data_IF_453331027437
#
_entry.id   IF_453331027437
#
_cell.length_a   1.000
_cell.length_b   1.000
_cell.length_c   1.000
_cell.angle_alpha   90.00
_cell.angle_beta   90.00
_cell.angle_gamma   90.00
#
_symmetry.space_group_name_H-M   'P 1'
#
loop_
_entity.id
_entity.type
_entity.pdbx_description
1 polymer ?
#
# COMPACT_ATOMS: atom_id res chain seq x y z
N UNK A 1 -9.29 16.22 -52.51
CA UNK A 1 -9.48 17.80 -52.07
C UNK A 1 -10.27 17.68 -50.87
N UNK A 2 -10.10 17.61 -49.72
CA UNK A 2 -8.54 18.66 -48.91
C UNK A 2 -8.35 17.81 -47.59
N UNK A 3 -7.17 17.71 -47.50
CA UNK A 3 -6.20 17.34 -46.43
C UNK A 3 -6.24 18.52 -45.82
N UNK A 4 -6.74 17.72 -44.06
CA UNK A 4 -6.84 18.88 -42.97
C UNK A 4 -5.31 19.18 -42.12
N UNK A 5 -4.76 20.10 -42.53
CA UNK A 5 -3.48 20.65 -42.62
C UNK A 5 -2.70 20.76 -41.27
N UNK A 6 -3.35 20.32 -39.98
CA UNK A 6 -3.31 21.02 -38.65
C UNK A 6 -2.33 19.15 -37.85
N UNK A 7 -1.32 18.44 -38.76
CA UNK A 7 -0.63 17.99 -37.87
C UNK A 7 0.85 18.59 -38.50
N UNK A 8 0.86 19.98 -37.85
CA UNK A 8 2.29 20.66 -37.64
C UNK A 8 3.16 19.81 -37.41
N UNK A 9 4.03 18.72 -37.64
CA UNK A 9 5.14 18.51 -36.67
C UNK A 9 5.69 19.88 -35.93
N UNK A 10 5.58 19.99 -34.77
CA UNK A 10 5.92 20.94 -33.86
C UNK A 10 7.64 21.52 -34.06
N UNK A 11 7.86 22.14 -34.90
CA UNK A 11 9.30 22.05 -35.03
C UNK A 11 10.13 22.01 -33.28
N UNK A 12 11.21 21.04 -33.67
CA UNK A 12 12.22 20.97 -33.10
C UNK A 12 12.36 22.25 -32.28
N UNK A 13 11.70 23.30 -30.69
CA UNK A 13 11.37 24.36 -30.32
C UNK A 13 13.10 24.05 -29.99
N UNK A 14 13.97 25.16 -30.42
CA UNK A 14 15.33 25.29 -30.15
C UNK A 14 15.49 25.79 -28.58
N UNK A 15 15.64 24.55 -27.56
CA UNK A 15 15.81 24.64 -26.46
C UNK A 15 17.22 25.59 -26.08
N UNK A 16 17.38 26.66 -25.39
CA UNK A 16 18.13 27.49 -25.24
C UNK A 16 18.51 26.97 -24.32
N UNK A 17 19.77 25.99 -23.73
CA UNK A 17 20.33 25.95 -22.72
C UNK A 17 21.38 26.87 -22.25
N UNK A 18 20.52 27.47 -21.47
CA UNK A 18 21.48 28.39 -20.72
C UNK A 18 22.73 27.54 -20.02
N UNK A 19 23.92 28.47 -19.95
CA UNK A 19 25.21 27.03 -18.97
C UNK A 19 24.99 27.49 -17.39
N UNK A 20 23.88 28.42 -17.17
CA UNK A 20 23.79 29.02 -15.84
C UNK A 20 22.38 27.96 -15.28
N UNK A 21 22.21 27.26 -14.17
CA UNK A 21 20.78 26.69 -13.37
C UNK A 21 20.44 27.50 -12.64
N UNK A 22 19.28 27.89 -12.55
CA UNK A 22 18.29 28.58 -11.97
C UNK A 22 18.32 28.27 -10.41
N UNK A 23 18.81 29.26 -9.22
CA UNK A 23 18.27 29.06 -8.15
C UNK A 23 16.97 29.22 -7.68
N UNK A 24 16.31 27.72 -7.66
CA UNK A 24 14.69 27.54 -7.22
C UNK A 24 14.34 27.89 -5.44
N UNK A 25 15.48 27.56 -4.84
CA UNK A 25 15.36 27.24 -3.26
C UNK A 25 16.89 28.11 -2.75
N UNK A 26 16.90 29.60 -2.40
CA UNK A 26 18.58 30.13 -2.57
C UNK A 26 18.37 30.10 -1.22
N UNK A 27 17.33 30.18 0.34
CA UNK A 27 17.09 29.83 1.54
C UNK A 27 17.62 28.29 1.91
N UNK A 28 17.87 27.38 1.51
CA UNK A 28 17.68 25.93 1.89
C UNK A 28 19.09 25.51 2.79
N UNK A 29 18.66 24.41 3.67
CA UNK A 29 20.00 23.51 4.29
C UNK A 29 19.76 22.21 3.33
N UNK A 30 20.69 22.03 3.19
CA UNK A 30 21.31 20.30 3.26
C UNK A 30 21.66 19.41 4.23
N UNK A 31 20.72 18.77 5.03
CA UNK A 31 21.40 17.76 6.40
C UNK A 31 21.56 16.50 5.76
N UNK A 32 22.63 15.85 6.13
CA UNK A 32 22.89 14.60 6.48
C UNK A 32 23.08 14.01 7.57
N UNK A 33 22.46 13.13 7.95
CA UNK A 33 21.88 12.30 9.31
C UNK A 33 22.31 10.96 9.65
N UNK A 34 23.50 11.01 10.54
CA UNK A 34 24.11 10.06 10.98
C UNK A 34 23.21 9.71 12.72
N UNK A 35 23.68 8.90 13.22
CA UNK A 35 23.02 8.30 14.19
C UNK A 35 23.31 9.32 15.40
N UNK A 36 24.71 9.64 15.23
CA UNK A 36 25.12 10.94 16.61
C UNK A 36 25.23 12.26 16.19
N UNK A 37 25.48 12.39 14.90
CA UNK A 37 26.02 13.64 14.57
C UNK A 37 24.90 13.98 12.95
N UNK A 38 24.87 15.62 12.96
CA UNK A 38 23.79 15.98 11.87
C UNK A 38 25.11 17.01 11.11
N UNK A 39 25.17 16.42 10.13
CA UNK A 39 26.24 18.13 9.62
C UNK A 39 24.70 18.58 8.72
N UNK A 40 25.15 19.72 8.75
CA UNK A 40 24.14 20.76 8.30
C UNK A 40 25.35 22.10 7.13
N UNK A 41 24.75 22.01 5.85
CA UNK A 41 24.96 22.73 5.08
C UNK A 41 24.18 24.31 4.43
N UNK A 42 24.38 25.08 4.81
CA UNK A 42 23.54 25.91 4.39
C UNK A 42 23.37 26.78 3.24
N UNK A 43 22.72 27.12 2.10
CA UNK A 43 22.88 28.67 1.24
C UNK A 43 22.48 30.00 2.11
N UNK A 44 22.93 30.87 0.95
CA UNK A 44 22.50 30.94 -0.37
C UNK A 44 24.37 30.14 -0.94
N UNK A 45 24.59 29.84 -1.65
CA UNK A 45 25.64 29.34 -2.46
C UNK A 45 26.39 31.08 -3.43
N UNK A 46 27.50 30.74 -3.13
CA UNK A 46 28.13 32.15 -3.89
C UNK A 46 29.46 31.55 -4.60
N UNK A 47 29.67 32.34 -5.43
CA UNK A 47 31.04 31.87 -6.49
C UNK A 47 31.79 32.23 -5.97
N UNK A 48 32.93 30.99 -5.96
CA UNK A 48 34.35 31.85 -5.19
C UNK A 48 33.99 31.65 -3.44
N UNK A 49 32.75 31.18 -3.01
CA UNK A 49 32.80 31.45 -1.54
C UNK A 49 32.33 29.56 -1.14
N UNK A 50 33.13 29.40 -0.14
CA UNK A 50 33.14 28.01 0.31
C UNK A 50 31.54 27.80 1.11
N UNK A 51 31.27 26.63 1.05
CA UNK A 51 29.76 26.08 1.83
C UNK A 51 30.43 26.16 2.94
N UNK A 52 29.45 26.69 4.39
CA UNK A 52 29.52 26.86 5.13
C UNK A 52 28.43 25.28 5.44
N UNK A 53 29.45 24.59 6.73
CA UNK A 53 29.17 23.20 7.12
C UNK A 53 29.07 23.52 8.58
N UNK A 54 28.01 23.42 9.89
CA UNK A 54 28.10 23.04 10.87
C UNK A 54 27.52 21.31 11.39
N UNK A 55 28.20 21.01 12.41
CA UNK A 55 27.69 19.87 12.85
C UNK A 55 26.59 20.12 13.96
N UNK A 56 25.68 19.25 14.50
CA UNK A 56 25.08 19.37 15.44
C UNK A 56 25.09 17.78 16.16
N UNK A 57 24.75 17.39 17.44
CA UNK A 57 24.30 15.89 18.09
C UNK A 57 23.00 15.51 17.52
N UNK A 58 22.49 14.78 17.60
CA UNK A 58 21.31 14.26 17.67
C UNK A 58 20.38 13.90 18.89
N UNK A 59 20.60 14.70 19.97
CA UNK A 59 19.85 14.55 21.00
C UNK A 59 18.99 16.12 20.66
N UNK A 60 18.44 16.01 22.33
CA UNK A 60 17.44 17.11 22.01
C UNK A 60 17.57 18.75 21.94
N UNK A 61 18.69 18.91 22.66
CA UNK A 61 18.88 20.07 23.06
C UNK A 61 20.05 20.59 21.75
N UNK A 62 20.81 19.50 20.61
CA UNK A 62 21.44 19.69 19.44
C UNK A 62 20.57 19.67 18.42
N UNK A 63 19.27 19.06 18.25
CA UNK A 63 18.55 19.57 17.73
C UNK A 63 17.81 21.04 17.45
N UNK A 64 17.78 21.63 18.76
CA UNK A 64 17.20 23.08 19.33
C UNK A 64 18.48 23.99 18.73
N UNK A 65 19.30 23.62 19.06
CA UNK A 65 20.91 24.02 18.30
C UNK A 65 20.34 24.46 16.73
N UNK A 66 20.82 23.50 15.81
CA UNK A 66 20.79 23.10 14.75
C UNK A 66 19.19 23.77 14.14
N UNK A 67 18.41 23.87 14.55
CA UNK A 67 17.24 25.12 14.60
C UNK A 67 17.20 26.39 14.55
N UNK A 68 18.14 26.87 16.16
CA UNK A 68 18.43 28.22 15.55
C UNK A 68 19.21 28.99 15.03
N UNK A 69 20.50 27.70 14.59
CA UNK A 69 21.32 27.88 13.67
C UNK A 69 20.51 27.98 11.97
N UNK A 70 19.81 27.11 11.72
CA UNK A 70 19.03 27.60 10.69
C UNK A 70 18.16 28.30 10.56
N UNK A 71 17.33 29.06 11.78
CA UNK A 71 16.52 30.46 11.87
C UNK A 71 17.35 31.47 11.88
N UNK A 72 18.59 31.64 12.08
CA UNK A 72 19.76 32.91 12.52
C UNK A 72 19.98 32.67 10.90
N UNK A 73 20.38 31.74 9.73
CA UNK A 73 20.80 31.91 8.49
C UNK A 73 19.26 31.99 7.68
N UNK A 74 18.38 32.04 8.02
CA UNK A 74 17.14 32.55 7.42
C UNK A 74 16.79 31.41 6.40
N UNK A 75 16.99 30.42 7.08
CA UNK A 75 16.49 29.20 6.08
C UNK A 75 15.62 28.70 5.88
N UNK A 76 14.34 28.92 5.15
CA UNK A 76 13.30 28.56 4.66
C UNK A 76 12.66 27.18 4.17
N UNK A 77 13.98 25.84 3.33
CA UNK A 77 13.64 25.01 3.19
C UNK A 77 14.57 23.81 3.49
N UNK A 78 14.57 22.77 4.14
CA UNK A 78 15.53 21.99 4.81
C UNK A 78 15.28 21.07 4.14
N UNK A 79 16.30 19.86 3.17
CA UNK A 79 16.13 19.21 2.47
C UNK A 79 17.26 18.13 3.26
N UNK A 80 16.97 16.50 3.83
CA UNK A 80 17.60 15.37 4.21
C UNK A 80 17.45 14.09 3.54
N UNK A 81 18.42 13.30 3.76
CA UNK A 81 18.58 11.94 3.51
C UNK A 81 18.62 11.31 4.72
N UNK A 82 18.02 10.00 4.65
CA UNK A 82 17.58 9.44 5.69
C UNK A 82 17.35 7.85 5.19
N UNK A 83 18.72 6.68 5.94
CA UNK A 83 18.57 4.79 5.47
C UNK A 83 17.48 4.31 6.65
N UNK A 84 17.60 5.18 7.36
CA UNK A 84 16.68 4.57 8.66
C UNK A 84 15.39 5.57 9.70
N UNK A 85 15.54 5.17 11.21
CA UNK A 85 14.67 5.84 11.77
C UNK A 85 15.13 7.61 11.81
N UNK A 86 16.49 7.54 12.06
CA UNK A 86 17.22 8.62 12.21
C UNK A 86 16.54 10.17 12.15
N UNK A 87 15.73 10.25 10.81
CA UNK A 87 15.35 11.41 10.01
C UNK A 87 13.68 12.00 11.02
N UNK A 88 12.94 10.95 11.29
CA UNK A 88 11.98 11.28 12.34
C UNK A 88 12.02 12.47 13.34
N UNK A 89 13.09 12.39 14.58
CA UNK A 89 13.05 13.54 15.20
C UNK A 89 13.66 15.02 14.73
N UNK A 90 14.15 15.29 14.04
CA UNK A 90 14.86 15.96 13.33
C UNK A 90 13.41 16.67 12.34
N UNK A 91 13.08 15.66 11.61
CA UNK A 91 11.86 16.37 11.02
C UNK A 91 10.92 16.85 11.54
N UNK A 92 10.46 16.51 12.76
CA UNK A 92 9.71 16.72 13.38
C UNK A 92 9.93 18.16 14.44
N UNK A 93 11.05 17.87 15.02
CA UNK A 93 11.42 19.44 15.40
C UNK A 93 11.46 20.61 14.71
N UNK A 94 12.09 20.10 13.25
CA UNK A 94 12.39 21.64 12.04
C UNK A 94 10.50 21.62 11.77
N UNK A 95 9.91 21.00 11.95
CA UNK A 95 8.19 21.31 11.42
C UNK A 95 7.53 21.86 12.56
N UNK A 96 7.81 21.25 13.56
CA UNK A 96 7.47 22.00 15.01
C UNK A 96 8.06 23.74 15.44
N UNK A 97 9.52 24.04 14.36
CA UNK A 97 9.83 25.49 14.67
C UNK A 97 9.40 26.05 13.22
N UNK A 98 8.85 25.46 12.58
CA UNK A 98 8.02 26.42 11.41
C UNK A 98 9.08 26.55 10.01
N UNK A 99 9.88 25.44 9.88
CA UNK A 99 10.36 25.35 8.77
C UNK A 99 9.72 24.40 8.07
N UNK A 100 10.09 24.25 6.62
CA UNK A 100 10.13 23.39 5.58
C UNK A 100 10.74 21.94 5.05
N UNK A 101 10.63 21.01 6.32
CA UNK A 101 11.72 20.06 6.04
C UNK A 101 11.13 18.91 4.33
N UNK A 102 12.17 18.04 4.12
CA UNK A 102 11.83 17.78 2.75
C UNK A 102 12.38 16.59 3.07
N UNK A 103 12.00 15.51 3.09
CA UNK A 103 12.74 14.04 3.47
C UNK A 103 12.87 13.10 1.90
N UNK A 104 14.05 13.24 1.58
CA UNK A 104 14.62 12.64 0.15
C UNK A 104 14.59 11.01 -0.11
N UNK A 105 14.43 10.79 -1.15
CA UNK A 105 14.83 9.14 -1.12
C UNK A 105 16.31 9.09 -1.59
N UNK A 106 16.98 8.37 -0.40
CA UNK A 106 18.56 8.12 -0.77
C UNK A 106 18.88 7.50 -2.31
N UNK A 107 17.68 6.83 -3.27
CA UNK A 107 17.83 5.76 -4.35
C UNK A 107 17.70 7.19 -5.27
N UNK A 108 17.38 8.61 -5.12
CA UNK A 108 17.19 9.39 -5.85
C UNK A 108 18.53 10.46 -5.97
N UNK A 109 19.15 10.92 -4.95
CA UNK A 109 20.58 11.48 -4.90
C UNK A 109 21.46 10.35 -4.93
N UNK A 110 21.51 9.15 -5.09
CA UNK A 110 22.63 8.31 -5.30
C UNK A 110 23.11 8.04 -6.74
N UNK A 111 22.08 8.39 -7.79
CA UNK A 111 21.96 8.07 -8.67
C UNK A 111 22.40 9.57 -9.54
N UNK A 112 22.99 10.24 -8.88
CA UNK A 112 23.32 11.74 -9.45
C UNK A 112 25.12 11.76 -9.47
N UNK A 113 25.71 11.71 -10.61
CA UNK A 113 26.84 11.45 -10.93
C UNK A 113 27.87 12.65 -10.69
N UNK A 114 28.66 12.45 -9.62
CA UNK A 114 29.59 13.50 -8.78
C UNK A 114 29.32 13.35 -7.38
N UNK A 115 28.27 12.39 -6.72
CA UNK A 115 27.97 12.39 -5.54
C UNK A 115 29.56 12.19 -4.67
N UNK A 116 29.39 12.97 -4.12
CA UNK A 116 30.64 12.77 -2.80
C UNK A 116 30.93 11.22 -2.04
N UNK A 117 31.95 11.55 -1.05
CA UNK A 117 32.56 10.23 -0.82
C UNK A 117 32.56 10.68 1.16
N UNK A 118 31.83 11.43 1.28
CA UNK A 118 32.30 11.83 3.10
C UNK A 118 30.91 12.74 3.37
N UNK A 119 30.69 12.68 4.62
CA UNK A 119 29.42 13.17 4.88
C UNK A 119 29.01 14.64 4.97
N UNK A 120 30.07 15.41 5.77
CA UNK A 120 30.54 16.68 4.99
C UNK A 120 30.10 16.76 3.60
N UNK A 121 30.89 16.56 2.79
CA UNK A 121 29.89 16.93 1.18
C UNK A 121 29.09 16.39 0.83
N UNK A 122 28.72 15.25 1.68
CA UNK A 122 27.25 14.85 1.47
C UNK A 122 26.15 15.73 1.48
N UNK A 123 26.16 16.58 2.49
CA UNK A 123 25.23 17.57 3.44
C UNK A 123 25.34 19.13 2.41
N UNK A 124 26.83 19.52 1.40
CA UNK A 124 26.62 20.37 0.83
C UNK A 124 26.11 20.03 -0.36
N UNK A 125 26.00 18.30 -1.05
CA UNK A 125 25.48 17.91 -2.05
C UNK A 125 24.33 17.89 -1.81
N UNK A 126 23.39 17.87 -0.69
CA UNK A 126 22.27 17.53 -0.73
C UNK A 126 21.69 19.29 -0.64
N UNK A 127 22.70 19.99 0.00
CA UNK A 127 21.77 21.65 0.21
C UNK A 127 21.73 22.12 -1.64
N UNK A 128 23.02 21.95 -2.42
CA UNK A 128 22.98 22.76 -3.47
C UNK A 128 22.15 21.68 -4.54
N UNK A 129 21.47 20.60 -4.45
CA UNK A 129 21.24 20.01 -5.31
C UNK A 129 19.58 20.56 -4.85
N UNK A 130 19.19 20.70 -3.63
CA UNK A 130 17.64 21.17 -3.38
C UNK A 130 17.89 22.85 -3.63
N UNK A 131 18.92 23.37 -3.55
CA UNK A 131 18.98 24.55 -4.14
C UNK A 131 17.94 24.98 -5.76
N UNK A 132 18.80 23.69 -6.20
CA UNK A 132 18.43 23.95 -7.86
C UNK A 132 17.25 23.17 -8.12
N UNK A 133 16.68 23.06 -7.11
CA UNK A 133 15.30 22.01 -6.89
C UNK A 133 15.33 20.55 -7.91
N UNK A 134 16.64 20.12 -7.88
CA UNK A 134 16.64 18.66 -7.82
C UNK A 134 16.34 17.40 -7.46
N UNK A 135 15.75 18.01 -6.03
CA UNK A 135 15.59 16.89 -5.04
C UNK A 135 13.57 16.82 -5.45
N UNK A 136 13.47 15.80 -5.15
CA UNK A 136 11.94 15.14 -4.84
C UNK A 136 11.38 14.87 -3.55
N UNK A 137 10.54 15.74 -3.18
CA UNK A 137 10.81 15.14 -1.70
C UNK A 137 9.54 13.74 -1.46
N UNK A 138 9.61 13.26 -0.48
CA UNK A 138 9.29 11.89 -0.20
C UNK A 138 7.89 12.64 0.34
N UNK A 139 6.43 11.57 0.47
CA UNK A 139 5.32 12.43 1.05
C UNK A 139 5.59 11.83 2.39
N UNK A 140 5.67 12.75 3.65
CA UNK A 140 5.41 12.40 4.85
C UNK A 140 3.58 12.46 4.86
N UNK A 141 2.91 11.71 6.03
CA UNK A 141 1.51 12.75 6.35
C UNK A 141 1.38 13.11 7.51
N UNK A 142 0.65 14.17 7.88
CA UNK A 142 0.86 14.72 9.16
C UNK A 142 1.02 13.90 10.12
N UNK A 143 1.91 14.61 11.27
CA UNK A 143 2.09 13.99 12.60
C UNK A 143 0.68 12.95 13.19
N UNK A 144 0.17 12.83 13.15
CA UNK A 144 -1.33 12.47 13.71
C UNK A 144 -1.41 11.06 12.87
N UNK A 145 -1.41 11.27 11.78
CA UNK A 145 -0.93 9.67 10.51
C UNK A 145 0.12 9.08 10.93
N UNK A 146 1.68 9.28 10.93
CA UNK A 146 2.34 9.14 10.92
C UNK A 146 2.21 8.19 12.52
N UNK A 147 2.09 8.49 13.44
CA UNK A 147 1.62 8.09 14.64
C UNK A 147 1.20 6.96 14.31
N UNK A 148 -0.59 7.05 13.54
CA UNK A 148 -1.10 5.78 13.59
C UNK A 148 -0.17 4.99 12.50
N UNK A 149 0.59 5.23 11.52
CA UNK A 149 1.61 4.31 10.31
C UNK A 149 2.44 3.66 11.57
N UNK A 150 2.84 4.27 12.51
CA UNK A 150 4.13 3.73 13.52
C UNK A 150 3.95 2.47 14.39
N UNK A 151 2.39 2.79 14.88
CA UNK A 151 1.42 2.15 15.73
C UNK A 151 0.77 0.19 14.73
N UNK A 152 0.47 0.81 13.47
CA UNK A 152 0.07 -0.44 12.85
C UNK A 152 1.34 -0.85 12.07
N UNK A 153 2.08 -0.07 11.87
CA UNK A 153 3.83 -1.18 12.04
C UNK A 153 4.16 -1.99 13.01
N UNK A 154 3.67 -1.55 14.00
CA UNK A 154 4.01 -2.62 15.60
C UNK A 154 3.36 -3.24 15.57
N UNK A 155 1.99 -3.16 15.38
CA UNK A 155 0.77 -4.21 15.70
C UNK A 155 0.97 -5.44 14.42
N UNK A 156 1.82 -4.46 12.97
CA UNK A 156 2.14 -5.71 11.88
C UNK A 156 3.42 -6.95 12.83
N UNK A 157 4.19 -6.18 13.02
CA UNK A 157 5.33 -6.77 13.96
C UNK A 157 4.96 -7.73 14.96
N UNK A 158 4.09 -7.59 15.62
CA UNK A 158 3.69 -8.47 16.82
C UNK A 158 2.97 -9.37 16.39
N UNK A 159 2.38 -9.52 15.40
CA UNK A 159 1.02 -10.47 14.29
C UNK A 159 2.56 -11.83 13.90
N UNK A 160 3.40 -11.12 13.05
CA UNK A 160 4.39 -12.12 12.98
C UNK A 160 5.14 -12.63 13.92
N UNK A 161 5.23 -12.17 15.10
CA UNK A 161 5.84 -12.70 15.94
C UNK A 161 5.32 -13.89 17.02
N UNK A 162 3.74 -12.87 16.60
CA UNK A 162 2.86 -14.18 17.18
C UNK A 162 2.31 -15.44 16.42
N UNK A 163 2.49 -16.04 15.35
CA UNK A 163 2.64 -16.11 14.22
C UNK A 163 3.79 -17.55 14.69
N UNK A 164 4.76 -16.68 14.66
CA UNK A 164 6.04 -17.47 15.03
C UNK A 164 6.18 -18.68 16.27
N UNK A 165 5.61 -17.57 17.47
CA UNK A 165 5.11 -18.26 18.75
C UNK A 165 4.56 -19.70 18.57
N UNK A 166 3.31 -19.55 17.67
CA UNK A 166 2.37 -20.46 17.47
C UNK A 166 2.67 -21.74 16.57
N UNK A 167 3.92 -21.11 15.70
CA UNK A 167 4.42 -22.18 15.30
C UNK A 167 5.79 -23.37 16.02
N UNK A 168 6.46 -22.46 17.52
CA UNK A 168 6.98 -23.02 17.66
C UNK A 168 6.30 -23.43 18.86
N UNK A 169 5.10 -23.31 19.68
CA UNK A 169 4.43 -24.33 20.31
C UNK A 169 3.71 -25.94 19.66
N UNK A 170 3.75 -25.29 18.30
CA UNK A 170 2.62 -26.54 17.70
C UNK A 170 4.56 -27.42 16.90
N UNK A 171 5.87 -27.13 17.06
CA UNK A 171 6.93 -27.96 16.59
C UNK A 171 7.04 -29.16 17.95
N UNK A 172 6.78 -28.07 19.52
CA UNK A 172 6.60 -28.61 20.45
C UNK A 172 5.93 -29.86 20.88
N UNK A 173 4.13 -29.74 20.80
CA UNK A 173 3.31 -30.78 20.68
C UNK A 173 4.01 -31.92 19.45
N UNK A 174 4.52 -31.32 18.23
CA UNK A 174 4.87 -32.52 17.57
C UNK A 174 6.49 -33.57 17.75
N UNK A 175 7.09 -33.06 18.55
CA UNK A 175 8.19 -33.69 19.02
C UNK A 175 7.62 -34.48 19.91
N UNK A 176 6.64 -34.18 20.99
CA UNK A 176 5.82 -35.20 21.95
C UNK A 176 5.25 -35.96 21.02
N UNK A 177 4.65 -36.16 19.74
CA UNK A 177 4.02 -37.00 18.90
C UNK A 177 2.84 -36.53 19.17
N UNK A 178 2.31 -35.32 20.07
CA UNK A 178 1.11 -34.96 19.73
C UNK A 178 0.32 -33.94 18.39
N UNK A 179 -0.56 -34.92 17.67
CA UNK A 179 -0.51 -34.04 16.19
C UNK A 179 -2.05 -33.11 16.36
N UNK A 180 -1.53 -32.49 17.00
CA UNK A 180 -2.84 -31.27 17.04
C UNK A 180 -3.49 -30.61 15.81
N UNK A 181 -2.05 -30.52 15.23
CA UNK A 181 -1.99 -29.58 13.61
C UNK A 181 -3.21 -30.71 12.59
N UNK A 182 -3.01 -31.72 12.73
CA UNK A 182 -4.22 -32.35 11.92
C UNK A 182 -5.61 -32.57 12.53
N UNK A 183 -6.00 -32.21 13.90
CA UNK A 183 -7.40 -32.50 14.17
C UNK A 183 -7.51 -30.96 13.99
N UNK A 184 -6.89 -29.43 14.46
CA UNK A 184 -7.53 -28.24 14.42
C UNK A 184 -6.90 -27.33 13.45
N UNK A 185 -7.89 -26.74 12.60
CA UNK A 185 -7.15 -25.84 11.70
C UNK A 185 -6.48 -24.72 12.30
N UNK A 186 -6.55 -24.17 13.69
CA UNK A 186 -6.10 -23.31 14.08
C UNK A 186 -5.72 -23.52 15.71
N UNK A 187 -4.46 -24.10 16.07
CA UNK A 187 -4.28 -24.48 17.83
C UNK A 187 -4.35 -23.70 18.42
N UNK A 188 -4.14 -21.89 18.08
CA UNK A 188 -4.49 -20.88 19.44
C UNK A 188 -6.13 -20.34 19.55
N UNK A 189 -6.78 -21.25 18.62
CA UNK A 189 -8.29 -20.90 18.71
C UNK A 189 -8.50 -21.61 20.44
N UNK A 190 -9.96 -21.47 20.62
CA UNK A 190 -10.22 -21.62 21.83
C UNK A 190 -10.17 -23.16 22.27
N UNK A 191 -10.55 -24.15 21.04
CA UNK A 191 -10.54 -25.36 21.96
C UNK A 191 -9.04 -25.69 21.81
N UNK A 192 -7.65 -25.35 21.20
CA UNK A 192 -6.48 -25.55 20.68
C UNK A 192 -5.93 -25.14 22.12
N UNK A 193 -6.22 -23.49 22.71
CA UNK A 193 -5.89 -23.48 23.83
C UNK A 193 -5.89 -24.02 25.18
N UNK A 194 -7.04 -24.14 25.20
CA UNK A 194 -7.82 -25.25 26.26
C UNK A 194 -7.11 -26.84 26.26
N UNK A 195 -6.69 -27.60 25.30
CA UNK A 195 -5.79 -28.56 25.07
C UNK A 195 -4.60 -28.28 25.90
N UNK A 196 -3.90 -26.99 24.92
CA UNK A 196 -2.24 -26.34 25.13
C UNK A 196 -2.52 -26.62 26.82
N UNK A 197 -3.12 -25.47 27.29
CA UNK A 197 -3.05 -25.23 28.96
C UNK A 197 -3.68 -26.76 30.00
N UNK A 198 -4.59 -27.92 29.27
CA UNK A 198 -4.18 -28.66 29.88
C UNK A 198 -3.03 -29.38 29.96
N UNK A 199 -2.44 -29.76 29.11
CA UNK A 199 -1.29 -30.28 29.15
C UNK A 199 -0.25 -29.89 29.77
N UNK A 200 -0.32 -28.13 30.15
CA UNK A 200 0.79 -27.67 30.79
C UNK A 200 0.47 -27.87 32.10
N UNK A 201 -0.90 -27.93 32.33
CA UNK A 201 -0.73 -27.87 33.85
C UNK A 201 -0.94 -29.90 34.49
N UNK A 202 -0.71 -30.70 33.32
CA UNK A 202 -0.38 -32.00 33.79
C UNK A 202 -1.23 -32.86 33.30
N UNK A 203 -2.09 -32.53 32.43
CA UNK A 203 -3.11 -33.72 31.68
C UNK A 203 -3.12 -34.24 30.80
N UNK A 204 -2.77 -35.49 30.76
CA UNK A 204 -2.38 -36.47 29.76
C UNK A 204 -3.05 -37.45 29.04
N UNK A 205 -4.19 -37.73 29.48
CA UNK A 205 -5.16 -38.36 28.92
C UNK A 205 -6.00 -38.21 27.41
N UNK A 206 -5.91 -39.20 26.58
CA UNK A 206 -6.46 -37.90 25.24
C UNK A 206 -7.59 -38.08 25.50
N UNK A 207 -8.37 -38.86 26.20
CA UNK A 207 -10.06 -38.71 26.30
C UNK A 207 -10.31 -37.37 26.78
N UNK A 208 -9.66 -36.87 28.21
CA UNK A 208 -9.80 -35.55 28.59
C UNK A 208 -9.63 -34.52 27.28
N UNK A 209 -8.53 -34.68 26.82
CA UNK A 209 -8.44 -33.68 25.98
C UNK A 209 -8.99 -33.25 24.84
N UNK A 210 -9.78 -34.70 24.47
CA UNK A 210 -10.65 -34.79 23.66
C UNK A 210 -11.85 -33.75 24.06
N UNK A 211 -12.65 -34.40 25.21
CA UNK A 211 -13.46 -33.49 25.69
C UNK A 211 -13.06 -32.18 25.79
N UNK A 212 -12.52 -31.63 26.18
CA UNK A 212 -12.22 -29.88 25.65
C UNK A 212 -11.99 -29.45 24.24
N UNK A 213 -12.22 -30.32 23.40
CA UNK A 213 -12.53 -30.05 21.72
C UNK A 213 -14.28 -29.83 21.68
N UNK A 214 -14.28 -28.46 21.28
CA UNK A 214 -15.66 -27.77 20.63
C UNK A 214 -16.63 -28.62 19.91
N UNK A 215 -17.65 -29.01 20.18
CA UNK A 215 -18.51 -30.08 19.54
C UNK A 215 -18.43 -30.48 18.00
N UNK A 216 -18.07 -29.63 17.25
CA UNK A 216 -18.30 -29.52 15.67
C UNK A 216 -16.88 -30.09 15.30
N UNK A 217 -15.68 -29.78 16.44
CA UNK A 217 -14.88 -30.94 16.04
C UNK A 217 -14.71 -32.30 16.36
N UNK A 218 -15.24 -32.29 17.60
CA UNK A 218 -15.63 -33.93 17.92
C UNK A 218 -16.52 -34.76 17.21
N UNK A 219 -17.30 -34.25 16.09
CA UNK A 219 -18.15 -34.48 15.15
C UNK A 219 -17.41 -35.33 14.16
N UNK A 220 -15.91 -34.80 13.93
CA UNK A 220 -15.23 -35.27 12.96
C UNK A 220 -14.98 -36.62 13.11
N UNK A 221 -14.97 -37.51 14.34
CA UNK A 221 -14.89 -38.69 14.81
C UNK A 221 -13.87 -39.49 15.72
N UNK A 222 -14.46 -39.33 16.85
CA UNK A 222 -13.55 -39.99 18.49
C UNK A 222 -12.39 -41.07 17.97
N UNK A 223 -12.21 -42.05 17.19
CA UNK A 223 -11.80 -42.56 16.74
C UNK A 223 -10.34 -42.45 15.94
N UNK A 224 -10.75 -41.04 14.92
CA UNK A 224 -9.99 -39.98 14.18
C UNK A 224 -9.18 -39.61 14.65
N UNK A 225 -9.58 -38.82 16.22
CA UNK A 225 -9.32 -37.66 16.91
C UNK A 225 -8.28 -38.19 18.15
N UNK A 226 -8.57 -39.09 18.84
CA UNK A 226 -8.17 -39.73 20.17
C UNK A 226 -6.64 -39.80 19.50
N UNK A 227 -6.21 -40.55 18.47
CA UNK A 227 -5.01 -41.24 17.29
C UNK A 227 -4.17 -40.02 18.23
N UNK A 228 -4.03 -38.94 18.04
CA UNK A 228 -3.54 -37.82 17.39
C UNK A 228 -3.20 -36.57 18.89
N UNK A 229 -3.85 -36.56 20.17
CA UNK A 229 -4.16 -36.66 21.25
C UNK A 229 -3.24 -37.44 21.83
N UNK A 230 -2.89 -38.75 21.50
CA UNK A 230 -2.03 -39.28 22.27
C UNK A 230 0.07 -38.79 22.07
N UNK A 231 0.32 -39.16 22.84
CA UNK A 231 1.73 -38.37 23.19
C UNK A 231 2.79 -39.11 24.42
N UNK A 232 4.00 -38.50 24.01
CA UNK A 232 5.17 -39.35 24.96
C UNK A 232 5.22 -38.03 26.21
N UNK A 233 5.19 -36.81 25.83
CA UNK A 233 4.97 -36.11 27.06
C UNK A 233 5.90 -35.54 27.75
N UNK A 234 7.06 -35.61 26.42
CA UNK A 234 8.44 -35.19 27.78
C UNK A 234 8.89 -34.33 28.30
N UNK A 235 9.39 -34.09 29.28
CA UNK A 235 8.96 -32.93 30.73
C UNK A 235 9.59 -31.66 29.54
N UNK A 236 10.72 -31.81 29.09
CA UNK A 236 12.00 -30.27 28.78
C UNK A 236 10.80 -30.11 27.31
N UNK A 237 9.63 -31.02 26.45
CA UNK A 237 9.11 -30.57 25.67
C UNK A 237 7.35 -29.77 26.10
N UNK A 238 6.88 -30.60 27.31
CA UNK A 238 5.79 -29.51 28.06
C UNK A 238 6.67 -28.17 28.16
N UNK A 239 7.88 -28.24 29.04
CA UNK A 239 8.28 -26.76 29.53
C UNK A 239 8.46 -25.69 28.22
N UNK A 240 9.05 -26.33 27.42
CA UNK A 240 9.14 -25.44 25.93
C UNK A 240 7.96 -24.89 25.79
N UNK A 241 6.53 -25.68 25.43
CA UNK A 241 5.53 -25.54 25.16
C UNK A 241 4.67 -23.94 26.10
N UNK A 242 5.16 -24.34 27.34
CA UNK A 242 4.46 -23.61 28.24
C UNK A 242 5.50 -22.22 27.84
N UNK A 243 6.73 -22.04 27.64
CA UNK A 243 7.13 -21.10 27.72
C UNK A 243 6.82 -20.03 26.17
N UNK A 244 6.69 -20.88 25.28
CA UNK A 244 6.16 -20.36 24.23
C UNK A 244 4.53 -20.19 23.81
N UNK A 245 4.25 -20.56 24.76
CA UNK A 245 2.34 -20.47 25.37
C UNK A 245 2.51 -19.10 25.71
N UNK A 246 3.15 -18.69 26.78
CA UNK A 246 3.13 -17.66 27.88
C UNK A 246 4.00 -16.26 26.96
N UNK A 247 4.43 -16.97 26.22
CA UNK A 247 5.03 -15.57 25.22
C UNK A 247 4.00 -15.21 24.10
N UNK A 248 3.70 -15.96 23.42
CA UNK A 248 2.08 -16.44 22.82
C UNK A 248 1.46 -15.13 23.12
N UNK A 249 1.12 -15.39 24.56
CA UNK A 249 0.01 -15.09 25.16
C UNK A 249 0.05 -13.43 25.30
N UNK A 250 1.68 -12.46 25.80
CA UNK A 250 2.01 -11.87 26.09
C UNK A 250 1.93 -10.86 24.64
N UNK A 251 2.34 -11.77 23.61
CA UNK A 251 2.56 -11.08 22.36
C UNK A 251 0.85 -10.68 21.95
N UNK A 252 0.25 -11.47 21.51
CA UNK A 252 -1.77 -11.60 21.86
C UNK A 252 -1.91 -10.19 22.90
N UNK A 253 -1.87 -9.82 24.21
CA UNK A 253 -2.36 -8.46 24.50
C UNK A 253 -1.63 -7.27 24.43
N UNK A 254 -0.13 -7.40 23.53
CA UNK A 254 0.48 -6.64 23.12
C UNK A 254 -0.52 -5.98 21.71
N UNK A 255 -1.02 -6.66 20.83
CA UNK A 255 -1.61 -6.69 20.01
C UNK A 255 -3.13 -5.68 20.49
N UNK A 256 -3.22 -6.43 20.98
CA UNK A 256 -5.35 -5.84 22.07
C UNK A 256 -4.29 -4.00 22.20
N UNK A 257 -3.49 -4.11 23.10
CA UNK A 257 -3.41 -3.12 23.35
C UNK A 257 -2.79 -1.83 22.49
N UNK A 258 -2.46 -2.14 21.16
CA UNK A 258 -2.01 -1.45 20.29
C UNK A 258 -3.13 -1.10 18.82
N UNK A 259 -4.09 -2.29 19.36
CA UNK A 259 -5.37 -2.00 18.57
C UNK A 259 -6.46 -1.10 19.08
N UNK A 260 -5.98 -1.05 20.72
CA UNK A 260 -7.25 0.39 21.11
C UNK A 260 -6.76 1.58 20.99
N UNK A 261 -5.13 1.49 20.83
CA UNK A 261 -4.84 2.87 21.29
C UNK A 261 -4.31 3.07 18.77
N UNK A 262 -4.84 2.48 18.55
CA UNK A 262 -4.87 2.73 16.53
C UNK A 262 -6.60 2.96 16.67
N UNK A 263 -7.20 2.39 17.34
CA UNK A 263 -8.79 2.23 17.28
C UNK A 263 -8.70 3.76 17.83
N UNK A 264 -8.10 4.18 19.12
CA UNK A 264 -8.55 5.90 19.52
C UNK A 264 -8.07 6.84 18.61
N UNK A 265 -7.02 6.71 17.86
CA UNK A 265 -6.71 7.79 17.07
C UNK A 265 -7.63 7.52 15.84
N UNK A 266 -7.99 6.55 15.31
CA UNK A 266 -9.28 6.89 14.37
C UNK A 266 -10.38 6.91 14.47
N UNK A 267 -10.84 7.40 15.71
CA UNK A 267 -11.99 7.96 16.30
C UNK A 267 -11.79 9.16 16.61
N UNK A 268 -10.46 9.82 16.63
CA UNK A 268 -10.52 10.68 16.88
C UNK A 268 -10.15 12.12 15.12
N UNK A 269 -10.51 10.85 14.10
CA UNK A 269 -9.77 11.66 12.87
C UNK A 269 -11.05 12.69 12.58
N UNK A 270 -11.04 13.25 11.03
CA UNK A 270 -12.38 14.03 11.00
C UNK A 270 -13.48 13.49 10.89
N UNK A 271 -14.42 13.73 10.76
CA UNK A 271 -15.93 12.95 10.62
C UNK A 271 -16.58 13.41 9.62
N UNK A 272 -16.92 12.98 8.53
CA UNK A 272 -17.88 13.65 6.90
C UNK A 272 -19.02 13.52 7.37
N UNK A 273 -19.51 12.42 7.56
CA UNK A 273 -20.63 12.09 7.69
C UNK A 273 -21.45 11.28 9.41
N UNK A 274 -22.29 11.48 9.59
CA UNK A 274 -23.17 10.39 10.56
C UNK A 274 -23.17 9.29 10.45
N UNK A 275 -23.18 7.97 11.13
CA UNK A 275 -23.62 7.00 11.65
C UNK A 275 -24.58 6.36 10.58
N UNK A 276 -25.28 7.53 10.68
CA UNK A 276 -26.91 6.77 10.79
C UNK A 276 -27.32 6.27 9.34
N UNK A 277 -26.64 6.44 8.26
CA UNK A 277 -26.79 6.19 6.77
C UNK A 277 -26.10 5.09 6.12
N UNK A 278 -26.17 4.23 6.57
CA UNK A 278 -25.13 3.13 6.26
C UNK A 278 -25.97 2.44 5.29
N UNK A 279 -25.76 1.97 4.14
CA UNK A 279 -26.53 0.28 3.73
C UNK A 279 -25.56 -0.59 4.37
N UNK A 280 -26.56 -1.82 3.91
CA UNK A 280 -26.01 -3.03 4.64
C UNK A 280 -24.71 -3.52 4.58
N UNK A 281 -24.21 -4.53 5.17
CA UNK A 281 -22.85 -4.90 4.98
C UNK A 281 -23.44 -6.24 3.32
N UNK A 282 -21.98 -6.03 3.08
CA UNK A 282 -22.10 -7.32 1.87
C UNK A 282 -22.00 -8.52 2.98
N UNK A 283 -22.82 -9.38 1.96
CA UNK A 283 -23.14 -11.19 2.50
C UNK A 283 -21.75 -11.31 3.12
N UNK A 284 -20.47 -11.61 2.03
CA UNK A 284 -19.07 -11.36 2.57
C UNK A 284 -18.19 -11.26 3.25
N UNK A 285 -18.97 -9.78 4.38
CA UNK A 285 -17.81 -9.15 4.75
C UNK A 285 -18.17 -9.43 5.93
N UNK A 286 -16.57 -9.57 6.46
CA UNK A 286 -15.75 -10.14 7.87
C UNK A 286 -14.16 -9.10 8.33
N UNK A 287 -14.64 -8.58 9.63
CA UNK A 287 -13.47 -8.00 9.93
C UNK A 287 -13.13 -8.19 10.97
N UNK A 288 -13.58 -9.48 11.82
CA UNK A 288 -13.66 -9.93 13.08
C UNK A 288 -11.69 -10.32 13.37
N UNK A 289 -11.26 -10.83 12.21
CA UNK A 289 -9.99 -11.41 11.90
C UNK A 289 -8.81 -10.55 12.30
N UNK A 290 -9.47 -9.28 12.21
CA UNK A 290 -8.37 -8.02 12.17
C UNK A 290 -7.89 -7.78 14.25
N UNK A 291 -9.54 -8.24 14.94
CA UNK A 291 -9.19 -8.21 16.51
C UNK A 291 -9.40 -7.02 17.02
N UNK A 292 -10.08 -5.63 16.30
CA UNK A 292 -10.05 -4.48 17.12
C UNK A 292 -11.00 -4.43 18.04
N UNK A 293 -11.05 -3.39 19.04
CA UNK A 293 -12.39 -3.76 20.07
C UNK A 293 -13.08 -3.11 20.04
N UNK A 294 -13.71 -2.77 18.58
CA UNK A 294 -15.43 -2.27 17.95
C UNK A 294 -14.82 -2.56 16.36
N UNK A 295 -15.97 -2.74 15.89
CA UNK A 295 -16.42 -2.28 14.32
C UNK A 295 -15.25 -1.19 13.85
N UNK A 296 -14.58 -1.61 12.95
CA UNK A 296 -14.11 -0.62 12.06
C UNK A 296 -14.61 -0.06 10.66
N UNK A 297 -16.21 -0.84 10.27
CA UNK A 297 -16.34 -0.24 9.19
C UNK A 297 -17.84 1.26 9.42
N UNK A 298 -18.53 1.12 10.69
CA UNK A 298 -19.12 2.32 11.10
C UNK A 298 -17.95 3.23 10.86
N UNK A 299 -16.96 3.07 11.78
CA UNK A 299 -16.28 4.31 11.85
C UNK A 299 -15.37 4.87 10.27
N UNK A 300 -14.89 4.20 9.69
CA UNK A 300 -14.41 4.17 7.91
C UNK A 300 -15.31 5.24 7.30
N UNK A 301 -16.78 4.91 7.84
CA UNK A 301 -17.86 5.47 6.84
C UNK A 301 -18.05 6.60 7.52
N UNK A 302 -18.21 6.93 8.52
CA UNK A 302 -17.70 8.12 9.01
C UNK A 302 -16.64 8.74 8.42
N UNK A 303 -15.42 8.63 8.62
CA UNK A 303 -14.37 9.66 8.41
C UNK A 303 -14.65 9.89 6.66
N UNK A 304 -15.28 8.80 5.60
CA UNK A 304 -15.16 8.87 4.52
C UNK A 304 -16.17 9.65 4.03
N UNK A 305 -17.47 9.85 4.74
CA UNK A 305 -18.46 9.65 4.17
C UNK A 305 -19.38 9.41 3.07
N UNK A 306 -18.91 8.07 3.09
CA UNK A 306 -19.48 7.23 2.30
C UNK A 306 -18.82 5.52 2.47
N UNK A 307 -19.49 4.52 2.47
CA UNK A 307 -18.66 3.40 2.83
C UNK A 307 -17.99 2.65 1.61
N UNK A 308 -16.66 3.03 1.66
CA UNK A 308 -15.99 2.04 1.16
C UNK A 308 -16.07 0.51 0.72
N UNK A 309 -16.67 -0.11 1.67
CA UNK A 309 -16.12 -1.08 2.10
C UNK A 309 -17.16 -1.90 0.93
N UNK A 310 -18.28 -1.17 0.67
CA UNK A 310 -19.00 -1.18 -1.03
C UNK A 310 -18.27 -2.16 -1.80
N UNK A 311 -17.66 -1.67 -2.18
CA UNK A 311 -16.55 -1.61 -3.03
C UNK A 311 -16.21 -3.37 -3.14
N UNK A 312 -16.21 -3.90 -4.54
CA UNK A 312 -15.73 -5.37 -4.35
C UNK A 312 -14.32 -5.44 -4.09
N UNK A 313 -13.78 -6.57 -2.91
CA UNK A 313 -12.72 -6.81 -2.58
C UNK A 313 -12.25 -5.83 -1.22
N UNK A 314 -13.22 -4.17 -1.28
CA UNK A 314 -12.77 -3.59 -0.38
C UNK A 314 -13.24 -3.81 1.32
N UNK A 315 -12.07 -4.68 2.26
CA UNK A 315 -12.58 -4.66 3.45
C UNK A 315 -11.64 -3.67 4.54
N UNK A 316 -12.05 -3.55 5.74
CA UNK A 316 -11.33 -2.79 7.03
C UNK A 316 -9.93 -2.90 6.74
N UNK A 317 -9.15 -4.19 6.59
CA UNK A 317 -8.03 -4.24 6.40
C UNK A 317 -7.09 -3.36 5.11
N UNK A 318 -8.13 -2.91 4.01
CA UNK A 318 -7.23 -1.88 3.43
C UNK A 318 -7.57 -0.41 4.00
N UNK A 319 -8.85 -0.12 4.22
CA UNK A 319 -9.07 0.81 4.71
C UNK A 319 -8.54 1.54 6.19
N UNK A 320 -7.52 0.85 6.86
CA UNK A 320 -6.78 0.59 7.96
C UNK A 320 -5.32 1.13 7.54
N UNK A 321 -5.12 0.33 6.38
CA UNK A 321 -3.63 0.53 5.88
C UNK A 321 -4.09 2.16 4.54
N UNK A 322 -5.16 2.42 4.39
CA UNK A 322 -5.08 3.86 3.56
C UNK A 322 -4.72 5.04 4.56
N UNK A 323 -5.45 4.55 5.44
CA UNK A 323 -5.65 5.82 6.99
C UNK A 323 -4.21 5.96 7.14
N UNK A 324 -3.74 4.82 7.48
CA UNK A 324 -2.49 4.68 8.25
C UNK A 324 -1.34 5.50 7.44
N UNK A 325 -1.52 5.13 6.03
CA UNK A 325 -0.54 5.76 4.95
C UNK A 325 -0.56 6.69 4.66
N UNK A 326 -2.14 6.80 4.30
CA UNK A 326 -2.05 8.26 3.28
C UNK A 326 -3.14 9.33 3.92
N UNK A 327 -3.60 8.75 5.54
CA UNK A 327 -4.75 9.95 6.13
C UNK A 327 -5.79 9.74 5.43
N UNK A 328 -6.57 10.72 5.31
CA UNK A 328 -8.34 10.85 5.14
C UNK A 328 -8.00 11.77 3.73
N UNK A 329 -6.72 12.21 3.49
CA UNK A 329 -7.31 13.40 2.35
C UNK A 329 -6.11 12.86 0.97
N UNK A 330 -6.31 13.10 0.29
CA UNK A 330 -5.45 12.55 -0.71
C UNK A 330 -4.91 13.99 -1.69
N UNK A 331 -4.90 14.87 -0.97
CA UNK A 331 -4.61 16.46 -1.94
C UNK A 331 -3.43 16.08 -2.64
N UNK A 332 -2.29 15.51 -1.43
CA UNK A 332 -0.73 15.08 -1.95
C UNK A 332 -0.45 14.86 -3.58
N UNK A 333 -1.64 13.90 -4.10
CA UNK A 333 -1.59 13.67 -5.74
C UNK A 333 -2.26 14.50 -6.53
N UNK A 334 -2.27 15.06 -7.58
CA UNK A 334 -2.76 16.24 -7.98
C UNK A 334 -3.91 15.23 -8.95
N UNK A 335 -3.63 13.68 -9.25
CA UNK A 335 -4.87 13.31 -10.17
C UNK A 335 -4.43 11.29 -9.47
N UNK A 336 -5.61 10.56 -10.00
CA UNK A 336 -4.98 9.37 -9.37
C UNK A 336 -3.98 8.45 -10.35
N UNK A 337 -3.21 9.43 -11.16
CA UNK A 337 -2.67 8.30 -12.02
C UNK A 337 -1.28 8.92 -11.27
N UNK A 338 -0.93 10.22 -10.60
CA UNK A 338 0.49 10.30 -9.23
C UNK A 338 0.25 9.43 -8.65
N UNK A 339 -1.14 9.31 -7.94
CA UNK A 339 -1.44 8.44 -6.84
C UNK A 339 -1.04 6.64 -6.76
N UNK A 340 -1.35 6.39 -8.00
CA UNK A 340 -1.08 4.73 -8.20
C UNK A 340 0.18 4.32 -8.97
N UNK A 341 1.08 5.75 -9.43
CA UNK A 341 2.69 5.78 -9.59
C UNK A 341 2.97 6.05 -8.35
N UNK A 342 3.00 6.78 -7.27
CA UNK A 342 3.31 6.59 -5.93
C UNK A 342 3.58 5.12 -5.81
N UNK A 343 1.73 4.28 -5.40
CA UNK A 343 1.88 3.43 -4.68
C UNK A 343 3.29 2.51 -5.79
N UNK A 344 3.68 2.25 -6.80
CA UNK A 344 4.04 1.49 -7.69
C UNK A 344 3.52 0.21 -8.59
N UNK A 345 2.23 0.54 -8.23
CA UNK A 345 0.89 -0.15 -9.21
C UNK A 345 0.91 0.36 -10.80
N UNK A 346 1.78 1.80 -10.82
CA UNK A 346 1.77 1.61 -12.67
C UNK A 346 3.10 1.07 -13.03
N UNK A 347 3.47 0.94 -14.21
CA UNK A 347 4.05 0.39 -15.10
C UNK A 347 5.49 1.57 -15.25
N UNK A 348 7.16 1.18 -15.56
CA UNK A 348 7.58 2.32 -15.17
C UNK A 348 7.55 2.70 -17.07
N UNK A 349 7.67 3.69 -17.55
CA UNK A 349 7.34 4.23 -18.81
C UNK A 349 8.88 4.35 -19.34
N UNK A 350 9.34 3.09 -20.29
CA UNK A 350 10.33 3.16 -21.04
C UNK A 350 10.25 3.55 -22.99
N UNK A 351 10.68 4.71 -23.39
CA UNK A 351 10.53 4.75 -24.67
C UNK A 351 11.79 5.14 -25.13
N UNK A 352 12.14 4.89 -26.38
CA UNK A 352 13.38 4.57 -27.13
C UNK A 352 13.11 5.31 -28.15
N UNK A 353 13.62 6.41 -28.82
CA UNK A 353 13.22 6.61 -30.41
C UNK A 353 11.70 6.40 -30.99
N UNK A 354 11.27 6.64 -30.31
CA UNK A 354 9.43 6.90 -30.08
C UNK A 354 9.05 5.47 -30.21
N UNK A 355 9.56 4.59 -29.83
CA UNK A 355 8.88 3.60 -29.42
C UNK A 355 9.01 3.18 -27.88
N UNK A 356 7.84 2.48 -27.42
CA UNK A 356 7.05 1.91 -26.43
C UNK A 356 8.34 0.64 -25.87
N UNK A 357 9.22 0.20 -25.36
CA UNK A 357 9.46 -0.38 -24.77
C UNK A 357 8.89 -1.53 -23.26
N UNK A 358 8.69 -2.33 -23.43
CA UNK A 358 8.03 -3.36 -22.21
C UNK A 358 8.87 -2.59 -21.08
N UNK A 359 7.86 -1.66 -19.86
CA UNK A 359 8.17 -2.10 -19.09
C UNK A 359 8.21 -2.43 -17.86
N UNK A 360 8.71 -3.13 -16.70
CA UNK A 360 7.80 -3.93 -15.06
C UNK A 360 7.93 -2.85 -14.33
N UNK A 361 6.80 -3.45 -13.48
CA UNK A 361 6.75 -2.37 -12.25
C UNK A 361 7.54 -1.86 -11.09
N UNK A 362 7.90 -0.95 -10.37
CA UNK A 362 8.99 -0.89 -9.71
C UNK A 362 8.32 -1.51 -8.39
N UNK A 363 9.92 -2.24 -8.06
CA UNK A 363 9.59 -3.12 -6.38
C UNK A 363 9.03 -2.02 -5.60
N UNK A 364 8.15 -2.30 -5.00
CA UNK A 364 7.51 -1.60 -4.14
C UNK A 364 7.35 -2.18 -2.78
N UNK A 365 7.82 -1.46 -1.52
CA UNK A 365 7.89 -2.20 -0.07
C UNK A 365 6.40 -1.24 0.46
N UNK A 366 5.50 -0.34 -0.54
CA UNK A 366 4.16 0.28 0.42
C UNK A 366 3.81 -0.53 0.54
N UNK A 367 2.80 -0.80 1.76
CA UNK A 367 1.88 -1.50 2.50
C UNK A 367 0.64 -1.22 2.00
N UNK A 368 0.02 -0.41 1.97
CA UNK A 368 -1.08 0.10 0.74
C UNK A 368 -1.02 -0.60 0.03
N UNK A 369 -0.13 -0.20 -1.23
CA UNK A 369 -0.03 -1.15 -2.70
C UNK A 369 -0.39 -2.80 -1.85
N UNK A 370 0.13 -3.32 -0.85
CA UNK A 370 0.12 -4.72 -1.10
C UNK A 370 -1.50 -5.50 -0.46
N UNK A 371 -1.87 -3.86 0.15
CA UNK A 371 -3.96 -3.94 0.64
C UNK A 371 -4.59 -3.80 -0.34
N UNK A 372 -4.14 -3.50 -1.28
CA UNK A 372 -4.64 -2.86 -2.92
C UNK A 372 -4.52 -4.43 -3.71
N UNK A 373 -3.50 -5.02 -3.62
CA UNK A 373 -3.25 -6.32 -4.53
C UNK A 373 -4.19 -7.59 -3.63
N UNK A 374 -4.00 -7.40 -2.28
CA UNK A 374 -5.25 -8.27 -1.72
C UNK A 374 -6.42 -7.80 -1.85
N UNK A 375 -6.79 -7.15 -1.93
CA UNK A 375 -8.17 -6.34 -2.26
C UNK A 375 -8.89 -6.98 -3.32
N UNK A 376 -8.12 -6.99 -4.56
CA UNK A 376 -7.84 -7.15 -5.97
C UNK A 376 -8.09 -8.61 -6.02
N UNK A 377 -7.48 -9.66 -5.43
CA UNK A 377 -7.43 -10.93 -5.35
C UNK A 377 -9.09 -11.10 -4.38
N UNK A 378 -9.41 -10.87 -3.84
CA UNK A 378 -10.74 -11.03 -3.07
C UNK A 378 -11.85 -10.49 -3.97
N UNK A 379 -11.74 -9.53 -4.87
CA UNK A 379 -12.83 -9.09 -5.75
C UNK A 379 -12.89 -10.02 -6.80
N UNK A 380 -12.20 -10.89 -7.67
CA UNK A 380 -12.14 -11.34 -8.44
C UNK A 380 -12.93 -12.52 -8.33
N UNK A 381 -13.67 -13.32 -6.76
CA UNK A 381 -14.19 -14.19 -6.65
C UNK A 381 -15.85 -13.47 -6.83
N UNK A 382 -15.80 -12.54 -6.94
CA UNK A 382 -17.54 -11.95 -6.95
C UNK A 382 -17.83 -11.74 -8.43
N UNK A 383 -19.16 -11.37 -8.56
CA UNK A 383 -20.18 -11.23 -9.89
C UNK A 383 -20.05 -9.76 -9.80
N UNK A 384 -19.09 -9.10 -9.80
CA UNK A 384 -18.89 -7.23 -9.90
C UNK A 384 -18.39 -7.48 -11.45
N UNK A 385 -18.61 -6.02 -11.90
CA UNK A 385 -17.23 -5.35 -13.08
C UNK A 385 -15.67 -5.61 -12.37
N UNK A 386 -15.38 -5.23 -11.24
CA UNK A 386 -14.15 -5.96 -10.70
C UNK A 386 -13.84 -7.31 -10.83
N UNK A 387 -14.35 -7.97 -10.17
CA UNK A 387 -14.42 -9.59 -10.47
C UNK A 387 -14.35 -10.38 -12.11
N UNK A 388 -15.29 -9.50 -12.79
CA UNK A 388 -15.23 -9.94 -14.19
C UNK A 388 -13.97 -9.45 -14.81
N UNK A 389 -13.54 -8.28 -14.30
CA UNK A 389 -12.26 -7.34 -15.14
C UNK A 389 -10.97 -8.56 -14.83
N UNK A 390 -11.29 -8.72 -13.38
CA UNK A 390 -10.29 -9.73 -12.94
C UNK A 390 -9.98 -11.09 -13.58
N UNK A 391 -11.05 -12.08 -13.14
CA UNK A 391 -10.99 -13.62 -14.40
C UNK A 391 -10.84 -13.50 -15.92
N UNK A 392 -10.89 -11.83 -16.63
CA UNK A 392 -10.74 -12.00 -18.17
C UNK A 392 -9.25 -11.25 -18.29
N UNK A 393 -9.00 -10.44 -16.99
CA UNK A 393 -7.21 -10.41 -17.29
C UNK A 393 -6.46 -11.30 -16.94
N UNK A 394 -7.10 -11.96 -16.00
CA UNK A 394 -6.34 -13.49 -15.47
C UNK A 394 -6.35 -14.54 -16.73
N UNK A 395 -7.31 -14.66 -17.92
CA UNK A 395 -6.89 -15.93 -18.89
C UNK A 395 -6.28 -15.40 -19.77
N UNK A 396 -5.59 -13.24 -20.48
CA UNK A 396 -5.08 -13.31 -21.10
C UNK A 396 -3.36 -12.91 -21.05
N UNK A 397 -3.32 -12.69 -19.53
CA UNK A 397 -2.18 -12.50 -19.14
C UNK A 397 -2.05 -13.01 -17.59
N UNK A 398 -0.29 -12.87 -17.26
CA UNK A 398 0.47 -13.97 -15.93
C UNK A 398 -0.58 -13.29 -14.81
N UNK A 399 -0.89 -14.34 -13.85
CA UNK A 399 -2.02 -13.75 -12.86
C UNK A 399 -1.23 -12.75 -11.75
N UNK A 400 -0.17 -12.65 -11.97
CA UNK A 400 0.78 -11.81 -11.22
C UNK A 400 0.78 -10.06 -11.57
N UNK A 401 0.50 -10.20 -12.87
CA UNK A 401 0.02 -9.05 -13.85
C UNK A 401 -1.30 -8.36 -13.66
N UNK A 402 -2.15 -9.58 -13.61
CA UNK A 402 -3.71 -9.46 -13.70
C UNK A 402 -4.07 -8.63 -12.37
N UNK A 403 -3.09 -9.30 -11.13
CA UNK A 403 -3.62 -8.68 -9.73
C UNK A 403 -3.09 -7.34 -9.54
N UNK A 404 -1.64 -7.24 -10.36
CA UNK A 404 -1.77 -5.53 -10.43
C UNK A 404 -2.50 -4.38 -10.87
N UNK A 405 -2.83 -4.78 -12.49
CA UNK A 405 -3.59 -4.42 -13.23
C UNK A 405 -5.60 -3.58 -12.16
N UNK A 406 -5.68 -4.79 -11.71
CA UNK A 406 -6.71 -4.78 -10.97
C UNK A 406 -6.59 -3.99 -9.83
N UNK A 407 -5.42 -3.88 -8.80
CA UNK A 407 -5.21 -3.33 -7.73
C UNK A 407 -5.15 -2.08 -8.29
N UNK A 408 -4.58 -1.26 -9.44
CA UNK A 408 -4.46 -0.14 -9.91
C UNK A 408 -5.75 0.25 -10.21
N UNK A 409 -6.56 -0.27 -10.77
CA UNK A 409 -8.03 0.04 -10.90
C UNK A 409 -8.81 0.45 -10.06
N UNK A 410 -8.65 -0.15 -8.92
CA UNK A 410 -9.07 -0.03 -7.43
C UNK A 410 -8.98 1.11 -6.88
N UNK A 411 -7.58 1.21 -6.72
CA UNK A 411 -6.59 2.59 -6.56
C UNK A 411 -7.46 4.13 -6.98
N UNK A 412 -7.56 3.22 -8.22
CA UNK A 412 -7.88 5.11 -9.26
C UNK A 412 -9.23 4.99 -8.80
N UNK A 413 -10.00 3.85 -8.14
CA UNK A 413 -11.90 4.00 -7.56
C UNK A 413 -11.72 4.78 -6.42
N UNK A 414 -11.07 4.62 -5.88
CA UNK A 414 -11.22 4.85 -4.30
C UNK A 414 -10.41 6.25 -4.20
N UNK A 415 -9.04 6.49 -5.06
CA UNK A 415 -8.86 7.93 -5.03
C UNK A 415 -10.01 9.33 -5.41
N UNK A 416 -10.75 8.56 -6.52
CA UNK A 416 -11.94 9.45 -7.11
C UNK A 416 -12.88 9.66 -6.61
N UNK A 417 -13.36 8.67 -5.46
CA UNK A 417 -14.28 8.64 -4.44
C UNK A 417 -14.13 9.94 -3.04
N UNK A 418 -12.86 9.45 -3.18
CA UNK A 418 -12.29 10.28 -1.77
C UNK A 418 -11.93 11.56 -2.24
N UNK A 419 -11.37 11.95 -3.22
CA UNK A 419 -10.77 13.41 -3.81
C UNK A 419 -12.14 14.59 -4.38
N UNK A 420 -13.00 13.31 -5.05
CA UNK A 420 -13.95 14.44 -5.79
C UNK A 420 -15.56 14.06 -5.30
N UNK A 421 -15.71 13.42 -4.21
CA UNK A 421 -17.24 12.77 -4.19
C UNK A 421 -17.79 12.29 -4.66
N UNK A 422 -17.19 11.20 -5.73
CA UNK A 422 -18.00 10.55 -6.40
C UNK A 422 -18.80 9.52 -5.80
N UNK A 423 -19.88 9.22 -6.06
CA UNK A 423 -20.73 8.34 -5.40
C UNK A 423 -20.09 6.38 -5.33
N UNK A 424 -20.24 6.34 -4.81
CA UNK A 424 -20.17 4.66 -4.45
C UNK A 424 -21.23 3.71 -5.26
N UNK A 425 -20.88 3.61 -6.86
CA UNK A 425 -21.51 2.70 -7.45
C UNK A 425 -20.93 1.45 -7.91
N UNK A 426 -21.93 0.33 -7.78
CA UNK A 426 -21.30 -0.90 -7.75
C UNK A 426 -21.51 -1.33 -9.02
N UNK A 427 -21.36 -1.36 -10.11
CA UNK A 427 -21.95 -1.51 -11.10
C UNK A 427 -21.93 -3.01 -11.40
N UNK A 428 -22.84 -3.91 -11.43
CA UNK A 428 -23.45 -4.96 -11.96
C UNK A 428 -22.07 -5.84 -13.46
N UNK A 429 -22.10 -6.93 -13.51
CA UNK A 429 -21.51 -7.67 -14.52
C UNK A 429 -22.06 -7.20 -15.88
N UNK A 430 -23.37 -7.23 -15.83
CA UNK A 430 -24.33 -6.86 -16.81
C UNK A 430 -24.40 -5.37 -17.62
N UNK A 431 -24.47 -4.55 -16.67
CA UNK A 431 -23.89 -2.83 -16.70
C UNK A 431 -22.78 -2.73 -17.28
N UNK A 432 -21.41 -3.19 -17.34
CA UNK A 432 -20.21 -3.39 -17.26
C UNK A 432 -20.49 -3.70 -18.79
N UNK A 433 -20.92 -4.91 -18.73
CA UNK A 433 -20.44 -5.76 -20.81
C UNK A 433 -21.42 -4.51 -21.67
N UNK A 434 -22.53 -4.51 -21.20
CA UNK A 434 -23.23 -3.58 -22.37
C UNK A 434 -22.31 -2.16 -22.40
N UNK A 435 -22.00 -1.73 -21.63
CA UNK A 435 -21.08 -0.15 -21.93
C UNK A 435 -19.93 -0.65 -22.39
N UNK A 436 -19.27 -1.91 -22.54
CA UNK A 436 -17.90 -2.19 -22.95
C UNK A 436 -18.50 -2.76 -24.59
N UNK A 437 -19.46 -3.15 -24.87
CA UNK A 437 -19.84 -3.82 -26.24
C UNK A 437 -20.35 -2.59 -27.20
N UNK A 438 -20.87 -1.30 -26.25
CA UNK A 438 -21.39 0.11 -26.78
C UNK A 438 -19.51 0.60 -27.30
N UNK A 439 -18.98 0.70 -26.17
CA UNK A 439 -17.27 1.10 -26.49
C UNK A 439 -16.87 0.24 -27.38
N UNK A 440 -16.87 -1.08 -27.74
CA UNK A 440 -16.17 -1.79 -28.91
C UNK A 440 -17.01 -1.68 -30.44
N UNK A 441 -18.15 -1.22 -29.95
CA UNK A 441 -18.77 -1.08 -31.59
C UNK A 441 -18.32 0.99 -31.41
N UNK A 442 -18.57 1.46 -30.85
CA UNK A 442 -17.85 2.98 -30.95
C UNK A 442 -16.27 3.06 -31.59
N UNK A 443 -15.50 2.61 -31.11
CA UNK A 443 -14.14 1.81 -31.74
C UNK A 443 -14.13 1.31 -32.68
N UNK A 444 -14.68 -0.02 -32.85
CA UNK A 444 -15.38 -0.26 -34.14
C UNK A 444 -15.34 0.56 -35.80
N UNK A 445 -16.55 1.26 -34.89
CA UNK A 445 -16.91 2.48 -35.60
C UNK A 445 -16.01 3.36 -36.12
N UNK A 446 -15.30 3.99 -35.45
CA UNK A 446 -13.63 4.80 -35.46
C UNK A 446 -12.75 4.31 -36.27
N UNK A 447 -12.54 3.08 -36.04
CA UNK A 447 -11.42 2.49 -37.00
C UNK A 447 -11.94 2.51 -38.05
N UNK A 448 -13.05 1.86 -38.39
CA UNK A 448 -14.02 2.27 -39.75
C UNK A 448 -13.72 3.71 -40.33
N UNK A 449 -13.93 4.35 -39.82
CA UNK A 449 -13.75 5.84 -40.47
C UNK A 449 -11.99 6.07 -41.16
N UNK A 450 -11.37 5.09 -40.75
CA UNK A 450 -10.14 5.10 -41.59
C UNK A 450 -10.22 4.85 -42.86
N UNK A 451 -11.11 3.89 -43.64
CA UNK A 451 -11.66 3.22 -44.55
C UNK A 451 -12.28 4.16 -45.12
N UNK A 452 -13.02 5.27 -44.81
CA UNK A 452 -13.72 6.29 -45.60
C UNK A 452 -12.97 7.24 -46.42
N UNK A 453 -13.71 7.47 -47.17
CA UNK A 453 -13.84 8.05 -48.46
C UNK A 453 -14.96 9.35 -49.07
N UNK A 454 -14.84 10.37 -48.44
CA UNK A 454 -15.52 10.92 -48.72
C UNK A 454 -17.16 11.00 -48.12
N UNK A 455 -17.02 10.84 -46.74
CA UNK A 455 -18.13 10.44 -45.85
C UNK A 455 -18.77 8.88 -46.14
N UNK A 456 -17.65 8.62 -47.14
CA UNK A 456 -18.61 6.93 -47.26
C UNK A 456 -17.68 5.46 -47.03
N UNK A 457 -17.70 4.54 -46.38
CA UNK A 457 -16.42 3.76 -46.28
C UNK A 457 -15.93 3.00 -47.94
N UNK A 458 -15.14 2.64 -48.15
CA UNK A 458 -14.64 2.14 -49.28
C UNK A 458 -15.31 0.85 -49.77
N UNK A 459 -15.67 0.95 -50.68
CA UNK A 459 -16.55 -0.32 -51.49
C UNK A 459 -16.23 -2.01 -50.95
N UNK A 460 -14.41 -1.86 -51.06
CA UNK A 460 -13.93 -3.17 -50.52
C UNK A 460 -14.10 -3.33 -49.11
N UNK A 461 -14.65 -2.57 -48.41
CA UNK A 461 -14.62 -2.91 -47.02
C UNK A 461 -15.88 -3.02 -46.83
N UNK A 462 -17.19 -2.35 -47.57
CA UNK A 462 -18.53 -2.61 -47.27
C UNK A 462 -18.79 -4.16 -48.05
N UNK A 463 -17.91 -4.38 -48.96
CA UNK A 463 -18.18 -5.86 -49.55
C UNK A 463 -17.55 -6.84 -48.47
N UNK A 464 -16.26 -6.86 -48.00
CA UNK A 464 -15.94 -7.62 -47.06
C UNK A 464 -16.69 -7.86 -45.33
N UNK A 465 -17.21 -6.52 -45.07
CA UNK A 465 -18.80 -6.74 -43.87
C UNK A 465 -19.91 -7.58 -44.34
N UNK A 466 -20.19 -7.49 -45.79
CA UNK A 466 -21.93 -8.05 -45.96
C UNK A 466 -21.07 -9.67 -46.39
N UNK A 467 -20.17 -9.88 -46.81
CA UNK A 467 -19.67 -11.33 -47.14
C UNK A 467 -19.65 -11.77 -45.60
N UNK A 468 -19.21 -11.12 -44.32
CA UNK A 468 -18.85 -12.08 -42.87
C UNK A 468 -20.23 -11.54 -42.19
N UNK A 469 -20.94 -10.70 -42.80
CA UNK A 469 -22.49 -11.11 -42.32
C UNK A 469 -23.25 -11.74 -42.69
N UNK A 470 -23.22 -12.35 -44.17
CA UNK A 470 -23.99 -13.41 -44.59
C UNK A 470 -23.06 -14.85 -43.89
N UNK A 471 -21.97 -14.96 -43.82
CA UNK A 471 -21.09 -16.16 -43.08
C UNK A 471 -21.48 -16.17 -41.66
N UNK A 472 -21.80 -15.03 -40.97
CA UNK A 472 -22.56 -15.15 -39.56
C UNK A 472 -24.10 -15.25 -39.27
N UNK A 473 -24.92 -14.83 -40.71
CA UNK A 473 -26.08 -15.28 -40.30
C UNK A 473 -26.45 -17.07 -41.35
N UNK A 474 -25.25 -18.00 -42.18
CA UNK A 474 -25.35 -18.80 -41.94
C UNK A 474 -24.98 -20.06 -41.02
N UNK A 475 -24.10 -19.51 -40.20
CA UNK A 475 -23.55 -19.82 -39.00
C UNK A 475 -24.14 -19.79 -37.77
N UNK A 476 -25.36 -19.19 -37.55
CA UNK A 476 -26.63 -18.85 -36.35
C UNK A 476 -27.90 -19.39 -37.38
N UNK A 477 -28.10 -20.63 -37.78
CA UNK A 477 -28.82 -21.52 -38.13
C UNK A 477 -29.14 -22.51 -36.58
N UNK A 478 -30.04 -22.53 -35.84
CA UNK A 478 -30.44 -23.24 -34.89
C UNK A 478 -31.08 -24.67 -35.55
#
# INVERSE_FOLDING_TARGET
MTTDPNVQSAKPQAVRFSKKLEIINPHCAGLDLHKDTIWACTGPFRDGVAPEVVTFPTHTEGLRKLVRHLKEKRVATVAMESTGVYWLAPYLTLLDAGLDPRLVNPGDVKNIKGRPKSDRADSVWICRLHSYGFLRSSFIPPPEILNLRNLCGTRDKLIVQAGSAAQRMNNELVKMNIRLDNVLSDINGKSGTLVVEAIIRGERSPEALFNLLATQIKNKGRGKIIPHLTGRYDECCVFNLETWHALYKSIRQGIERVNEKIYQILQSLPKKAGASDMPPAKKNYNERHLDFPHPLRPLFHEIFGTDLTQLPGVGADLLVSLVSTVGTDLSAWPDSSHFVSWLGLAPVNRESAGHRKSGKTKRTGNPLANAFKMAAMAAKNTTTYLGQTARRLGSRITPKKAKVAVARKLAEIIFNIIRHGKPVHVKTEEEYEMRRKKREIQNFIKSLNKFARDGSLMQEVLEEIRLRNARLAATVVI
#
